data_IF_531215188139
#
_entry.id   IF_531215188139
#
_cell.length_a   1.000
_cell.length_b   1.000
_cell.length_c   1.000
_cell.angle_alpha   90.00
_cell.angle_beta   90.00
_cell.angle_gamma   90.00
#
_symmetry.space_group_name_H-M   'P 1'
#
loop_
_entity.id
_entity.type
_entity.pdbx_description
1 polymer ?
#
# COMPACT_ATOMS: atom_id res chain seq x y z
N UNK A 1 -4.22 9.06 -17.44
CA UNK A 1 -3.93 9.36 -16.08
C UNK A 1 -4.13 8.25 -14.92
N UNK A 2 -3.13 7.49 -14.26
CA UNK A 2 -3.28 6.75 -13.20
C UNK A 2 -3.07 6.89 -12.00
N UNK A 3 -4.59 6.63 -11.29
CA UNK A 3 -4.96 7.13 -10.08
C UNK A 3 -5.43 5.68 -9.11
N UNK A 4 -5.11 6.40 -7.65
CA UNK A 4 -5.08 5.09 -6.57
C UNK A 4 -5.97 5.64 -5.96
N UNK A 5 -7.34 5.10 -5.67
CA UNK A 5 -8.25 5.97 -4.47
C UNK A 5 -8.56 4.81 -3.19
N UNK A 6 -8.48 5.48 -2.30
CA UNK A 6 -8.46 4.79 -0.67
C UNK A 6 -9.93 3.95 -0.77
N UNK A 7 -9.74 2.22 -1.10
CA UNK A 7 -10.52 1.52 -0.98
C UNK A 7 -11.38 0.98 0.60
N UNK A 8 -10.22 1.04 0.98
CA UNK A 8 -10.52 0.13 2.91
C UNK A 8 -9.42 0.91 3.52
N UNK A 9 -9.62 1.44 4.70
CA UNK A 9 -9.34 2.22 5.56
C UNK A 9 -8.95 1.38 7.12
N UNK A 10 -8.12 1.35 7.86
CA UNK A 10 -7.51 0.36 9.12
C UNK A 10 -7.79 -0.78 8.84
N UNK A 11 -6.73 -1.53 7.84
CA UNK A 11 -7.28 -2.55 7.51
C UNK A 11 -6.35 -3.83 8.77
N UNK A 12 -7.11 -4.69 9.01
CA UNK A 12 -6.30 -6.02 9.98
C UNK A 12 -5.34 -6.77 9.32
N UNK A 13 -4.97 -7.49 9.68
CA UNK A 13 -3.71 -8.50 9.43
C UNK A 13 -2.48 -8.04 8.75
N UNK A 14 -2.31 -6.75 9.19
CA UNK A 14 -0.84 -6.60 9.00
C UNK A 14 -0.32 -6.18 10.53
N UNK A 15 1.23 -5.60 10.19
CA UNK A 15 2.02 -5.33 11.53
C UNK A 15 2.45 -3.98 11.15
N UNK A 16 1.08 -3.35 11.65
CA UNK A 16 0.56 -1.61 11.48
C UNK A 16 -0.32 -1.71 10.75
N UNK A 17 0.30 -0.19 10.74
CA UNK A 17 -1.64 0.77 9.99
C UNK A 17 -1.47 0.17 8.41
N UNK A 18 -2.64 -0.23 8.06
CA UNK A 18 -2.79 -0.68 6.69
C UNK A 18 -3.93 0.21 5.92
N UNK A 19 -3.89 0.33 4.18
CA UNK A 19 -5.22 1.00 3.72
C UNK A 19 -5.01 -0.14 2.29
N UNK A 20 -6.55 -0.48 1.89
CA UNK A 20 -6.29 -0.98 0.37
C UNK A 20 -6.88 0.34 -0.57
N UNK A 21 -6.21 0.07 -1.74
CA UNK A 21 -6.59 0.96 -2.51
C UNK A 21 -6.94 0.65 -3.88
N UNK A 22 -7.79 0.98 -4.64
CA UNK A 22 -8.35 0.44 -5.93
C UNK A 22 -7.63 1.68 -7.28
N UNK A 23 -6.66 0.61 -7.65
CA UNK A 23 -5.92 1.24 -8.77
C UNK A 23 -6.66 1.74 -10.11
N UNK A 24 -6.58 2.68 -11.12
CA UNK A 24 -7.24 2.68 -11.95
C UNK A 24 -6.34 3.41 -13.05
N UNK A 25 -5.26 2.84 -14.11
CA UNK A 25 -5.71 1.41 -14.35
C UNK A 25 -5.24 0.60 -13.41
N UNK A 26 -5.57 -0.57 -13.55
CA UNK A 26 -5.18 -1.82 -12.87
C UNK A 26 -3.53 -1.97 -12.72
N UNK A 27 -2.94 -2.13 -11.97
CA UNK A 27 -1.08 -2.69 -12.14
C UNK A 27 -1.00 -3.69 -12.60
N UNK A 28 -0.21 -4.20 -13.34
CA UNK A 28 0.38 -5.59 -14.04
C UNK A 28 1.26 -5.89 -12.69
N UNK A 29 1.48 -6.91 -11.82
CA UNK A 29 2.39 -7.37 -10.71
C UNK A 29 2.32 -8.80 -11.10
N UNK A 30 3.45 -8.79 -10.35
CA UNK A 30 3.94 -10.88 -11.14
C UNK A 30 3.19 -11.36 -12.51
N UNK A 31 3.12 -10.32 -13.65
CA UNK A 31 2.60 -10.95 -14.42
C UNK A 31 1.25 -10.85 -15.04
N UNK A 32 0.10 -10.27 -13.86
CA UNK A 32 -1.05 -10.72 -13.61
C UNK A 32 -1.75 -8.60 -13.43
N UNK A 33 -2.63 -8.97 -13.94
CA UNK A 33 -3.11 -7.29 -13.39
C UNK A 33 -4.18 -7.69 -12.43
N UNK A 34 -3.91 -6.41 -11.60
CA UNK A 34 -4.25 -6.43 -10.38
C UNK A 34 -5.15 -4.89 -10.02
N UNK A 35 -6.27 -4.93 -9.54
CA UNK A 35 -7.11 -3.93 -9.67
C UNK A 35 -7.13 -3.20 -8.19
N UNK A 36 -6.48 -3.95 -7.20
CA UNK A 36 -6.36 -3.54 -5.64
C UNK A 36 -4.75 -4.09 -5.37
N UNK A 37 -4.24 -2.66 -4.26
CA UNK A 37 -3.18 -3.36 -3.45
C UNK A 37 -3.35 -2.14 -2.04
N UNK A 38 -2.71 -3.43 -1.26
CA UNK A 38 -2.70 -3.24 -0.05
C UNK A 38 -1.18 -2.28 0.23
N UNK A 39 -1.15 -1.38 1.03
CA UNK A 39 0.10 -0.48 1.36
C UNK A 39 -0.08 -1.16 3.00
N UNK A 40 0.86 -1.81 3.62
CA UNK A 40 1.18 -1.46 5.29
C UNK A 40 2.24 -1.00 5.92
N UNK A 41 2.19 0.43 6.90
CA UNK A 41 3.31 0.77 7.17
C UNK A 41 3.46 -0.24 8.58
N UNK A 42 5.07 -0.44 8.56
CA UNK A 42 5.58 -1.60 9.87
C UNK A 42 6.06 -0.84 10.85
N UNK A 43 6.30 -0.20 11.69
CA UNK A 43 7.34 -0.09 12.52
C UNK A 43 8.40 -0.99 12.74
N UNK A 44 9.80 -0.69 13.36
CA UNK A 44 10.94 -1.12 13.24
C UNK A 44 10.95 -2.28 14.61
N UNK A 45 11.23 -3.67 14.42
CA UNK A 45 11.54 -4.69 15.24
C UNK A 45 12.92 -4.63 15.35
N UNK A 46 12.64 -6.10 16.52
CA UNK A 46 14.26 -6.38 16.89
C UNK A 46 15.44 -6.06 16.06
N UNK A 47 15.41 -6.71 14.76
CA UNK A 47 16.00 -7.01 13.62
C UNK A 47 15.66 -6.57 12.29
N UNK A 48 14.55 -5.74 12.25
CA UNK A 48 13.80 -4.88 10.97
C UNK A 48 13.69 -3.55 11.61
N UNK A 49 14.60 -3.08 10.20
CA UNK A 49 14.23 -1.51 9.90
C UNK A 49 12.45 -0.84 10.05
N UNK A 50 11.98 -0.16 10.53
CA UNK A 50 10.39 0.14 10.18
C UNK A 50 10.42 0.40 8.20
N UNK A 51 9.53 -0.37 7.74
CA UNK A 51 8.71 -0.33 6.64
C UNK A 51 7.77 0.23 5.57
N UNK A 52 7.77 0.69 4.91
CA UNK A 52 6.17 0.72 3.78
C UNK A 52 6.38 -0.75 2.82
N UNK A 53 5.29 -1.86 3.09
CA UNK A 53 4.81 -2.44 1.98
C UNK A 53 4.02 -2.22 1.45
N UNK A 54 3.81 -2.95 0.15
CA UNK A 54 3.16 -2.75 -1.01
C UNK A 54 2.80 -4.37 -1.61
N UNK A 55 1.70 -4.74 -1.40
CA UNK A 55 1.43 -6.30 -1.79
C UNK A 55 0.00 -5.92 -2.79
N UNK A 56 -0.27 -6.86 -3.99
CA UNK A 56 -1.22 -7.23 -4.89
C UNK A 56 -2.02 -7.40 -3.82
N UNK A 57 -3.70 -6.77 -3.68
CA UNK A 57 -4.66 -7.45 -2.75
C UNK A 57 -6.01 -7.45 -4.02
N UNK A 58 -6.72 -8.15 -3.19
CA UNK A 58 -8.12 -8.48 -3.28
C UNK A 58 -9.02 -7.00 -3.12
N UNK A 59 -10.31 -7.34 -3.38
CA UNK A 59 -11.20 -5.68 -2.76
C UNK A 59 -11.59 -5.88 -1.16
N UNK A 60 -11.05 -6.77 -0.66
CA UNK A 60 -11.10 -6.98 0.99
C UNK A 60 -9.73 -6.42 1.72
N UNK A 61 -8.79 -6.26 0.94
CA UNK A 61 -7.40 -5.47 1.03
C UNK A 61 -6.41 -6.83 1.32
N UNK A 62 -6.88 -8.49 1.07
CA UNK A 62 -6.40 -9.22 1.85
C UNK A 62 -5.42 -9.91 0.81
N UNK A 63 -3.88 -10.03 0.82
CA UNK A 63 -3.13 -10.77 -0.30
C UNK A 63 -3.55 -11.49 -1.70
N UNK A 64 -3.80 -11.06 -2.78
CA UNK A 64 -4.49 -11.79 -3.69
C UNK A 64 -3.61 -12.85 -4.20
N UNK A 65 -2.10 -12.65 -3.85
CA UNK A 65 -1.14 -14.02 -4.42
C UNK A 65 -1.04 -15.04 -3.42
N UNK A 66 -0.39 -15.92 -3.26
CA UNK A 66 -0.09 -17.19 -2.53
C UNK A 66 0.87 -16.67 -1.47
N UNK A 67 1.32 -15.43 -2.01
CA UNK A 67 2.89 -14.89 -0.44
C UNK A 67 2.45 -13.63 -0.85
N UNK A 68 2.80 -12.76 1.20
CA UNK A 68 3.14 -11.18 0.96
C UNK A 68 4.13 -11.26 0.42
N UNK A 69 4.48 -11.35 -0.64
CA UNK A 69 5.84 -10.80 -1.91
C UNK A 69 5.97 -9.14 -1.81
N UNK A 70 6.99 -8.74 -1.23
CA UNK A 70 6.91 -7.30 -1.24
C UNK A 70 6.67 -6.74 -3.08
N UNK A 71 5.54 -5.79 -3.34
CA UNK A 71 5.94 -5.38 -4.67
C UNK A 71 6.75 -4.21 -5.04
N UNK A 72 7.09 -3.63 -5.75
CA UNK A 72 7.13 -2.35 -6.50
C UNK A 72 6.69 -1.24 -5.67
N UNK A 73 7.48 -0.35 -5.14
CA UNK A 73 6.77 0.79 -4.35
C UNK A 73 6.29 0.48 -2.79
N UNK A 74 7.10 -1.00 -2.25
CA UNK A 74 7.68 -0.88 -0.98
C UNK A 74 9.02 -0.49 -0.70
N UNK A 75 9.15 0.30 0.14
CA UNK A 75 10.69 0.49 0.59
C UNK A 75 10.96 0.54 2.58
N UNK A 76 12.15 0.46 2.70
CA UNK A 76 12.34 0.95 3.55
C UNK A 76 12.07 2.11 4.49
N UNK A 77 12.49 2.24 5.58
CA UNK A 77 11.89 4.00 6.31
C UNK A 77 13.57 3.49 7.44
N UNK A 78 13.84 5.41 7.18
CA UNK A 78 14.92 5.15 8.22
C UNK A 78 14.84 5.29 9.92
N UNK A 79 13.14 5.92 10.27
CA UNK A 79 12.89 6.06 11.51
C UNK A 79 11.48 5.21 11.37
N UNK A 80 10.59 5.01 12.72
CA UNK A 80 9.50 4.59 13.30
C UNK A 80 8.33 6.04 12.58
N UNK A 81 7.43 5.42 11.86
CA UNK A 81 6.31 6.41 10.99
C UNK A 81 5.39 6.55 12.92
N UNK A 82 5.71 7.97 13.38
CA UNK A 82 5.36 8.68 14.62
C UNK A 82 4.04 9.29 14.29
N UNK A 83 3.47 9.84 13.25
CA UNK A 83 2.44 10.77 13.25
C UNK A 83 1.69 10.36 11.62
N UNK A 84 0.34 11.17 11.94
CA UNK A 84 -0.60 10.52 10.90
C UNK A 84 0.11 11.10 9.70
N UNK A 85 0.72 12.25 9.36
CA UNK A 85 1.61 13.13 8.12
C UNK A 85 1.88 12.01 8.14
N UNK A 86 2.76 11.51 8.58
CA UNK A 86 4.17 10.60 7.72
C UNK A 86 3.71 9.28 7.62
N UNK A 87 2.28 9.09 7.75
CA UNK A 87 1.96 7.91 7.64
C UNK A 87 0.89 7.54 6.10
N UNK A 88 0.35 9.38 6.23
CA UNK A 88 -0.11 9.58 4.64
C UNK A 88 1.06 10.10 3.28
N UNK A 89 2.21 10.21 3.89
CA UNK A 89 3.10 10.58 3.34
C UNK A 89 3.48 9.42 2.92
N UNK A 90 3.88 8.19 3.35
CA UNK A 90 4.16 7.03 3.49
C UNK A 90 3.18 6.43 1.95
N UNK A 91 1.98 5.94 1.79
CA UNK A 91 1.18 5.71 1.33
C UNK A 91 1.20 6.36 0.22
N UNK A 92 1.13 8.16 -0.36
CA UNK A 92 1.17 8.86 -1.25
C UNK A 92 2.65 8.25 -1.94
N UNK A 93 3.67 8.55 -1.03
CA UNK A 93 4.98 7.66 -1.96
C UNK A 93 5.11 6.53 -2.19
N UNK A 94 4.14 5.33 -1.61
CA UNK A 94 4.70 4.03 -2.10
C UNK A 94 3.47 3.91 -3.34
N UNK A 95 2.60 4.76 -3.90
CA UNK A 95 1.49 4.62 -4.44
C UNK A 95 2.23 5.24 -6.15
N UNK A 96 2.88 6.10 -5.86
CA UNK A 96 3.77 7.34 -6.29
C UNK A 96 5.21 6.36 -7.28
N UNK A 97 5.32 5.67 -5.96
CA UNK A 97 6.03 4.39 -7.07
C UNK A 97 5.96 3.73 -7.87
N UNK A 98 4.56 3.19 -7.75
CA UNK A 98 3.92 2.45 -8.42
C UNK A 98 3.41 3.40 -9.41
N UNK A 99 3.76 4.63 -9.66
CA UNK A 99 2.95 5.23 -10.95
C UNK A 99 1.68 5.87 -10.91
N UNK A 100 1.11 5.22 -10.01
CA UNK A 100 -0.10 6.39 -9.34
C UNK A 100 -0.08 7.79 -8.45
N UNK A 101 -1.08 8.25 -8.48
CA UNK A 101 -1.48 9.61 -8.13
C UNK A 101 -2.69 8.95 -6.91
N UNK A 102 -2.74 9.35 -5.86
CA UNK A 102 -3.68 9.67 -4.78
C UNK A 102 -4.85 10.25 -5.28
N UNK A 103 -5.93 9.95 -5.64
CA UNK A 103 -7.01 10.96 -6.59
C UNK A 103 -8.08 11.06 -5.15
N UNK A 104 -8.76 11.53 -5.23
CA UNK A 104 -9.99 11.37 -4.16
C UNK A 104 -11.18 10.20 -4.35
N UNK A 105 -11.82 10.05 -3.37
CA UNK A 105 -12.50 9.07 -3.47
C UNK A 105 -14.03 10.27 -4.71
N UNK A 106 -14.17 8.97 -5.38
CA UNK A 106 -15.50 9.40 -6.05
C UNK A 106 -16.92 9.79 -5.13
N UNK A 107 -16.99 10.91 -5.16
CA UNK A 107 -17.94 11.53 -4.72
C UNK A 107 -19.26 10.34 -5.16
N UNK A 108 -20.08 10.03 -4.84
CA UNK A 108 -21.11 9.41 -5.04
C UNK A 108 -22.48 10.48 -5.34
#
# INVERSE_FOLDING_TARGET
MAYAVLHADDLGGYIGPARCYRLDPPVRLGGTDHEYVTVWVQPGLPHQQAEVGVVAATSTGACATWSMLRQPGSFVLHGDPDTDDYLDGCYTMALGLLGYQLGDAPTN
#
